data_IF_170983756730
#
_entry.id   IF_170983756730
#
_cell.length_a   1.000
_cell.length_b   1.000
_cell.length_c   1.000
_cell.angle_alpha   90.00
_cell.angle_beta   90.00
_cell.angle_gamma   90.00
#
_symmetry.space_group_name_H-M   'P 1'
#
loop_
_entity.id
_entity.type
_entity.pdbx_description
1 polymer ?
#
# COMPACT_ATOMS: atom_id res chain seq x y z
N UNK A 1 9.56 10.63 1.59
CA UNK A 1 10.75 11.59 0.50
C UNK A 1 10.47 9.77 -0.49
N UNK A 2 10.80 10.67 -1.74
CA UNK A 2 11.09 9.44 -3.20
C UNK A 2 12.78 8.35 -2.76
N UNK A 3 12.98 7.67 -3.84
CA UNK A 3 14.37 7.28 -3.50
C UNK A 3 15.20 8.24 -3.84
N UNK A 4 15.13 9.15 -5.09
CA UNK A 4 15.81 9.94 -5.47
C UNK A 4 16.17 11.46 -4.15
N UNK A 5 15.48 11.63 -4.06
CA UNK A 5 15.08 12.67 -2.43
C UNK A 5 16.24 11.85 -1.34
N UNK A 6 16.02 10.81 -1.19
CA UNK A 6 16.99 9.83 -0.15
C UNK A 6 18.09 9.52 -0.92
N UNK A 7 18.29 9.44 -1.65
CA UNK A 7 19.76 9.68 -2.59
C UNK A 7 20.45 10.90 -2.11
N UNK A 8 20.03 12.05 -3.04
CA UNK A 8 20.25 13.17 -2.50
C UNK A 8 20.94 13.49 -1.42
N UNK A 9 19.97 13.19 -0.24
CA UNK A 9 19.84 13.12 1.53
C UNK A 9 21.24 12.78 1.92
N UNK A 10 21.46 11.63 1.67
CA UNK A 10 22.97 10.88 1.99
C UNK A 10 23.84 11.44 1.12
N UNK A 11 23.60 11.35 -0.27
CA UNK A 11 24.90 12.11 -0.92
C UNK A 11 25.48 13.68 0.23
N UNK A 12 24.54 14.55 0.04
CA UNK A 12 24.76 16.13 1.21
C UNK A 12 25.19 15.75 2.24
N UNK A 13 25.02 14.51 2.78
CA UNK A 13 25.33 14.06 4.58
C UNK A 13 26.53 13.69 4.11
N UNK A 14 27.24 12.68 3.26
CA UNK A 14 28.00 12.22 3.31
C UNK A 14 29.51 13.11 2.39
N UNK A 15 29.42 14.62 1.78
CA UNK A 15 30.12 15.76 1.82
C UNK A 15 30.11 16.51 2.98
N UNK A 16 28.78 16.66 3.87
CA UNK A 16 29.23 16.84 5.16
C UNK A 16 30.21 16.59 6.32
N UNK A 17 30.50 14.95 5.92
CA UNK A 17 31.29 14.54 6.82
C UNK A 17 32.28 14.46 6.08
N UNK A 18 32.84 14.78 4.60
CA UNK A 18 33.92 14.68 4.08
C UNK A 18 34.31 13.13 3.68
N UNK A 19 33.52 12.20 3.45
CA UNK A 19 33.71 10.93 2.91
C UNK A 19 33.27 10.64 1.78
N UNK A 20 33.61 10.08 0.85
CA UNK A 20 33.20 9.19 -0.16
C UNK A 20 32.32 8.16 -0.05
N UNK A 21 31.26 7.66 -1.24
CA UNK A 21 30.86 7.20 -1.15
C UNK A 21 30.98 5.98 -2.53
N UNK A 22 30.86 4.60 -2.10
CA UNK A 22 30.59 3.93 -3.50
C UNK A 22 29.53 4.50 -3.87
N UNK A 23 29.55 3.82 -5.58
CA UNK A 23 28.45 3.83 -6.52
C UNK A 23 26.95 3.01 -5.66
N UNK A 24 26.23 3.70 -5.38
CA UNK A 24 24.75 2.86 -5.54
C UNK A 24 24.49 2.72 -3.67
N UNK A 25 25.69 3.39 -2.71
CA UNK A 25 25.33 3.63 -1.28
C UNK A 25 23.90 4.05 -1.08
N UNK A 26 23.23 5.93 -2.07
CA UNK A 26 22.32 6.27 -1.79
C UNK A 26 21.33 5.08 -2.13
N UNK A 27 21.79 4.50 -3.33
CA UNK A 27 20.53 3.70 -3.63
C UNK A 27 20.02 2.32 -2.30
N UNK A 28 20.86 1.91 -2.28
CA UNK A 28 21.05 0.60 -1.44
C UNK A 28 20.11 1.14 0.06
N UNK A 29 20.52 2.49 0.70
CA UNK A 29 19.48 2.98 1.67
C UNK A 29 18.19 3.54 1.19
N UNK A 30 18.06 4.06 0.27
CA UNK A 30 16.73 4.13 0.13
C UNK A 30 16.01 2.83 -0.16
N UNK A 31 16.27 2.01 -0.47
CA UNK A 31 15.41 0.84 -0.01
C UNK A 31 15.08 0.41 1.12
N UNK A 32 15.35 0.75 2.30
CA UNK A 32 14.99 0.92 3.54
C UNK A 32 14.71 1.69 4.31
N UNK A 33 14.32 2.84 3.83
CA UNK A 33 13.79 4.35 4.41
C UNK A 33 13.59 5.21 3.46
N UNK A 34 12.31 6.22 3.83
CA UNK A 34 11.80 7.41 3.03
C UNK A 34 12.12 8.69 4.05
N UNK A 35 12.62 8.36 5.20
CA UNK A 35 12.67 9.49 6.18
C UNK A 35 14.32 9.43 6.12
N UNK A 36 14.51 11.05 5.56
CA UNK A 36 15.80 11.46 5.86
C UNK A 36 16.84 11.24 7.08
N UNK A 37 15.68 11.72 7.84
CA UNK A 37 16.86 11.78 9.59
C UNK A 37 17.46 9.67 9.54
N UNK A 38 16.10 9.19 9.40
CA UNK A 38 16.91 7.48 9.75
C UNK A 38 18.09 7.04 8.30
N UNK A 39 17.56 7.63 6.90
CA UNK A 39 18.85 7.92 5.75
C UNK A 39 20.06 8.25 6.34
N UNK A 40 20.30 9.32 7.06
CA UNK A 40 21.62 9.72 7.39
C UNK A 40 22.38 8.86 8.96
N UNK A 41 21.17 8.46 9.75
CA UNK A 41 21.46 7.60 10.65
C UNK A 41 22.34 6.24 10.64
N UNK A 42 21.56 5.90 9.13
CA UNK A 42 22.07 4.34 8.82
C UNK A 42 23.22 4.81 8.11
N UNK A 43 23.30 6.25 7.13
CA UNK A 43 24.71 6.31 6.98
C UNK A 43 26.12 6.93 7.96
N UNK A 44 25.72 7.49 8.99
CA UNK A 44 26.37 7.47 9.99
C UNK A 44 27.18 6.42 10.37
N UNK A 45 26.31 5.27 10.71
CA UNK A 45 26.11 3.89 11.40
C UNK A 45 27.29 3.25 10.38
N UNK A 46 26.64 3.14 9.17
CA UNK A 46 27.91 2.81 7.81
C UNK A 46 29.42 3.21 7.86
N UNK A 47 29.60 4.28 8.21
CA UNK A 47 30.74 5.03 8.53
C UNK A 47 30.93 5.09 9.83
N UNK A 48 30.93 4.56 10.70
CA UNK A 48 31.19 4.10 12.16
C UNK A 48 31.36 2.58 11.94
N UNK A 49 31.06 2.23 11.31
CA UNK A 49 31.40 0.51 10.40
C UNK A 49 32.93 0.70 9.87
N UNK A 50 32.55 1.66 8.65
CA UNK A 50 33.67 1.50 7.97
C UNK A 50 35.09 1.60 8.97
N UNK A 51 35.27 2.75 10.22
CA UNK A 51 36.23 3.14 10.69
C UNK A 51 36.49 1.98 11.52
N UNK A 52 35.69 1.10 11.91
CA UNK A 52 36.24 -0.58 12.83
C UNK A 52 36.97 -1.40 12.47
N UNK A 53 36.36 -1.42 11.24
CA UNK A 53 36.87 -2.62 10.50
C UNK A 53 38.11 -2.79 9.54
N UNK A 54 38.53 -1.76 9.37
CA UNK A 54 39.97 -1.54 8.68
C UNK A 54 41.56 -1.96 9.60
N UNK A 55 41.61 -3.51 9.56
CA UNK A 55 42.82 -3.42 10.26
C UNK A 55 44.19 -2.97 9.62
N UNK A 56 44.35 -1.58 10.05
CA UNK A 56 45.57 -0.86 10.04
C UNK A 56 45.96 -0.55 8.95
N UNK A 57 45.58 -0.73 7.62
CA UNK A 57 45.47 0.03 6.23
C UNK A 57 45.21 1.49 6.08
N UNK A 58 45.61 2.57 5.53
CA UNK A 58 45.23 3.88 5.80
C UNK A 58 43.65 3.88 5.50
N UNK A 59 42.76 4.09 6.34
CA UNK A 59 41.75 4.46 6.36
C UNK A 59 41.44 5.51 4.67
N UNK A 60 40.72 4.22 3.81
CA UNK A 60 40.34 5.04 2.99
C UNK A 60 38.65 5.78 3.27
N UNK A 61 38.67 7.09 3.27
CA UNK A 61 37.47 7.67 3.99
C UNK A 61 36.39 7.71 2.40
N UNK A 62 35.80 6.07 2.42
CA UNK A 62 34.91 5.56 1.70
C UNK A 62 34.25 4.71 2.54
N UNK A 63 32.49 5.18 2.01
CA UNK A 63 31.40 4.03 2.75
C UNK A 63 31.32 3.01 1.67
N UNK A 64 31.65 2.21 1.76
CA UNK A 64 30.72 0.79 0.74
C UNK A 64 29.58 0.29 1.03
N UNK A 65 29.42 -0.35 -0.14
CA UNK A 65 28.03 -1.09 -0.29
C UNK A 65 27.59 -2.21 0.90
N UNK A 66 29.39 -3.03 1.26
CA UNK A 66 29.17 -3.63 2.26
C UNK A 66 28.85 -3.01 3.70
N UNK A 67 29.33 -1.99 4.02
CA UNK A 67 29.26 -1.66 5.03
C UNK A 67 28.24 -0.78 5.65
N UNK A 68 27.55 -0.60 4.49
CA UNK A 68 26.02 -0.55 4.84
C UNK A 68 25.32 -1.98 5.19
N UNK A 69 25.50 -3.03 4.10
CA UNK A 69 24.78 -4.05 4.19
C UNK A 69 24.84 -4.96 5.32
N UNK A 70 26.17 -4.59 5.86
CA UNK A 70 26.18 -5.20 7.44
C UNK A 70 25.63 -4.12 8.62
N UNK A 71 25.61 -2.92 7.94
CA UNK A 71 24.68 -2.28 9.27
C UNK A 71 23.01 -2.50 9.38
N UNK A 72 22.87 -2.59 8.24
CA UNK A 72 21.27 -3.07 7.75
C UNK A 72 20.73 -4.29 8.28
N UNK A 73 21.77 -5.36 8.14
CA UNK A 73 21.92 -6.49 8.63
C UNK A 73 21.85 -6.11 10.24
N UNK A 74 22.84 -6.13 10.93
CA UNK A 74 23.18 -5.34 12.43
C UNK A 74 21.68 -4.88 13.00
N UNK A 75 21.54 -3.51 12.52
CA UNK A 75 20.08 -2.69 12.77
C UNK A 75 18.87 -3.73 12.56
N UNK A 76 18.59 -5.03 11.83
CA UNK A 76 17.78 -5.51 11.54
C UNK A 76 16.96 -4.67 10.58
N UNK A 77 16.93 -3.75 9.75
CA UNK A 77 16.41 -3.40 8.43
C UNK A 77 15.92 -3.85 7.97
N UNK A 78 14.47 -4.04 7.80
CA UNK A 78 13.88 -4.58 6.11
C UNK A 78 14.16 -3.94 5.07
N UNK A 79 14.34 -4.46 3.88
CA UNK A 79 13.94 -3.70 2.72
C UNK A 79 12.37 -3.33 2.50
N UNK A 80 11.80 -2.34 1.85
CA UNK A 80 10.37 -2.47 1.61
C UNK A 80 10.61 -3.21 0.23
N UNK A 81 9.67 -4.16 0.44
CA UNK A 81 9.03 -5.33 -0.11
C UNK A 81 8.17 -4.46 -1.55
N UNK A 82 8.53 -5.13 -2.51
CA UNK A 82 7.54 -4.47 -3.67
C UNK A 82 6.27 -5.66 -3.96
N UNK A 83 5.41 -5.62 -4.42
CA UNK A 83 4.40 -6.26 -4.87
C UNK A 83 4.78 -7.13 -6.14
N UNK A 84 5.19 -8.89 -5.98
CA UNK A 84 5.44 -9.29 -7.26
C UNK A 84 4.28 -9.63 -8.45
N UNK A 85 4.29 -9.97 -9.51
CA UNK A 85 2.74 -10.07 -10.48
C UNK A 85 1.75 -8.94 -10.52
N UNK A 86 2.35 -7.73 -10.36
CA UNK A 86 1.12 -7.08 -10.68
C UNK A 86 0.68 -6.40 -11.86
N UNK A 87 1.18 -7.19 -12.95
CA UNK A 87 0.52 -7.77 -14.29
C UNK A 87 -0.81 -8.37 -14.14
N UNK A 88 -0.77 -9.28 -13.80
CA UNK A 88 -1.64 -10.57 -13.63
C UNK A 88 -3.27 -9.79 -12.51
N UNK A 89 -3.96 -10.10 -13.44
CA UNK A 89 -5.29 -9.62 -12.50
C UNK A 89 -5.87 -11.01 -11.69
N UNK A 90 -6.27 -10.64 -10.67
CA UNK A 90 -6.97 -11.81 -9.72
C UNK A 90 -8.11 -11.73 -9.39
N UNK A 91 -9.02 -12.73 -9.22
CA UNK A 91 -10.51 -12.85 -8.74
C UNK A 91 -10.65 -12.65 -7.03
N UNK A 92 -11.71 -12.03 -6.78
CA UNK A 92 -11.54 -11.31 -5.70
C UNK A 92 -10.46 -11.08 -4.68
N UNK A 93 -9.25 -10.58 -4.85
CA UNK A 93 -8.79 -9.99 -4.35
C UNK A 93 -7.98 -8.51 -4.98
N UNK A 94 -7.72 -7.82 -4.17
CA UNK A 94 -7.78 -6.08 -4.33
C UNK A 94 -6.29 -5.65 -3.08
N UNK A 95 -5.62 -4.71 -3.49
CA UNK A 95 -4.45 -3.99 -2.82
C UNK A 95 -5.96 -2.22 -1.73
N UNK A 96 -6.11 -2.45 -0.80
CA UNK A 96 -6.34 -1.22 -0.05
C UNK A 96 -5.44 -0.68 0.26
N UNK A 97 -5.73 1.02 0.56
CA UNK A 97 -4.59 1.98 1.61
C UNK A 97 -4.88 1.67 2.98
N UNK A 98 -4.01 1.53 4.29
CA UNK A 98 -3.93 2.29 5.29
C UNK A 98 -3.24 2.89 5.92
N UNK A 99 -3.06 4.00 6.96
CA UNK A 99 -2.02 4.64 7.53
C UNK A 99 -2.09 4.27 8.72
N UNK A 100 -0.43 3.89 9.30
CA UNK A 100 -0.17 3.70 11.00
C UNK A 100 0.87 4.77 11.56
N UNK A 101 0.68 5.73 12.13
CA UNK A 101 1.01 6.81 12.53
C UNK A 101 1.25 7.30 10.82
N UNK A 102 2.33 7.81 10.59
CA UNK A 102 2.90 8.34 9.59
C UNK A 102 3.41 7.73 8.14
N UNK A 103 3.12 6.46 8.29
CA UNK A 103 3.46 5.65 7.36
C UNK A 103 2.18 5.00 6.89
N UNK A 104 2.14 5.83 5.19
CA UNK A 104 1.41 4.78 4.14
C UNK A 104 1.26 2.99 4.07
N UNK A 105 0.88 2.33 3.92
CA UNK A 105 0.60 0.80 3.78
C UNK A 105 -0.55 0.21 2.54
N UNK A 106 -0.01 -0.44 2.49
CA UNK A 106 -0.93 -1.39 1.21
C UNK A 106 -1.63 -2.44 1.58
N UNK A 107 -2.76 -3.05 2.05
CA UNK A 107 -3.52 -3.84 3.04
C UNK A 107 -4.03 -4.71 1.58
N UNK A 108 -4.12 -6.05 1.59
CA UNK A 108 -4.45 -7.14 1.11
C UNK A 108 -6.02 -7.36 1.47
N UNK A 109 -6.86 -7.58 0.65
CA UNK A 109 -8.35 -7.72 1.01
C UNK A 109 -8.78 -9.16 -0.39
N UNK A 110 -8.74 -10.05 0.57
CA UNK A 110 -9.90 -11.01 -0.17
C UNK A 110 -10.53 -11.47 0.19
N UNK A 111 -11.83 -11.91 -0.98
CA UNK A 111 -12.88 -12.53 -0.92
C UNK A 111 -13.25 -13.21 -1.77
N UNK A 112 -13.85 -14.52 -0.75
CA UNK A 112 -14.40 -15.74 -1.56
C UNK A 112 -15.70 -16.17 -1.49
N UNK A 113 -16.70 -16.27 -2.12
CA UNK A 113 -17.98 -16.70 -2.25
C UNK A 113 -18.39 -18.09 -2.94
N UNK A 114 -19.77 -18.08 -2.26
CA UNK A 114 -20.15 -19.21 -2.27
C UNK A 114 -21.58 -19.79 -2.24
N UNK A 115 -22.34 -20.58 -2.82
CA UNK A 115 -23.57 -20.49 -2.65
C UNK A 115 -24.47 -20.65 -1.00
N UNK A 116 -24.99 -19.91 -0.76
CA UNK A 116 -25.90 -20.30 0.18
C UNK A 116 -26.77 -21.93 0.62
N UNK A 117 -26.06 -22.50 1.62
CA UNK A 117 -26.97 -23.91 1.53
C UNK A 117 -28.98 -23.30 1.55
N UNK A 118 -28.96 -22.57 1.92
CA UNK A 118 -30.41 -22.06 1.86
C UNK A 118 -30.25 -21.09 1.43
N UNK A 119 -31.27 -20.05 0.09
CA UNK A 119 -31.62 -18.93 -0.15
C UNK A 119 -31.69 -17.87 0.25
N UNK A 120 -31.47 -16.93 0.61
CA UNK A 120 -31.90 -15.67 1.71
C UNK A 120 -31.13 -15.94 2.78
N UNK A 121 -30.27 -16.82 3.02
CA UNK A 121 -30.35 -17.13 4.62
C UNK A 121 -28.03 -16.83 4.68
N UNK A 122 -27.58 -16.69 3.33
CA UNK A 122 -26.31 -16.30 3.14
C UNK A 122 -25.60 -15.78 4.68
N UNK A 123 -24.54 -15.46 5.14
CA UNK A 123 -23.84 -14.88 5.95
C UNK A 123 -22.46 -14.40 5.35
N UNK A 124 -22.33 -13.19 5.63
CA UNK A 124 -20.36 -12.58 5.73
C UNK A 124 -19.91 -12.80 6.58
N UNK A 125 -18.66 -13.65 6.75
CA UNK A 125 -17.63 -13.35 7.71
C UNK A 125 -16.52 -12.66 7.46
N UNK A 126 -15.82 -12.14 8.41
CA UNK A 126 -13.96 -11.45 8.36
C UNK A 126 -13.53 -12.15 9.32
N UNK A 127 -12.54 -12.05 8.87
CA UNK A 127 -11.28 -12.58 9.98
C UNK A 127 -11.27 -11.54 10.90
N UNK A 128 -10.15 -11.40 11.90
CA UNK A 128 -10.37 -10.71 13.00
C UNK A 128 -9.15 -9.86 13.32
N UNK A 129 -9.11 -9.15 12.23
CA UNK A 129 -8.16 -8.09 11.68
C UNK A 129 -9.12 -7.16 11.19
N UNK A 130 -10.08 -7.67 10.77
CA UNK A 130 -10.88 -6.46 10.41
C UNK A 130 -11.95 -5.68 11.37
N UNK A 131 -11.46 -4.47 11.58
CA UNK A 131 -12.52 -3.90 12.82
C UNK A 131 -14.02 -3.71 12.53
N UNK A 132 -14.72 -3.23 13.64
CA UNK A 132 -15.80 -3.16 13.55
C UNK A 132 -16.49 -1.64 12.24
N UNK A 133 -15.79 -0.81 12.04
CA UNK A 133 -16.21 0.20 11.05
C UNK A 133 -16.04 -0.46 9.42
N UNK A 134 -15.08 -1.58 9.23
CA UNK A 134 -14.89 -2.27 8.03
C UNK A 134 -15.95 -3.10 8.12
N UNK A 135 -16.37 -3.90 9.20
CA UNK A 135 -17.73 -4.72 8.97
C UNK A 135 -19.21 -3.97 8.60
N UNK A 136 -18.85 -2.57 9.26
CA UNK A 136 -20.10 -2.16 8.92
C UNK A 136 -20.31 -1.51 7.42
N UNK A 137 -18.91 -1.36 6.99
CA UNK A 137 -18.60 -0.66 5.49
C UNK A 137 -19.12 -1.94 3.70
N UNK A 138 -19.29 -3.25 4.77
CA UNK A 138 -20.12 -4.10 4.40
C UNK A 138 -21.53 -3.95 4.03
N UNK A 139 -22.08 -3.86 4.70
CA UNK A 139 -23.30 -3.71 4.94
C UNK A 139 -24.18 -2.21 3.96
N UNK A 140 -23.01 -1.52 3.69
CA UNK A 140 -23.52 -0.40 2.64
C UNK A 140 -23.09 -0.71 1.58
N UNK A 141 -21.90 -1.25 1.73
CA UNK A 141 -21.40 -2.42 0.17
C UNK A 141 -22.93 -3.08 -0.30
N UNK A 142 -23.57 -4.17 0.74
CA UNK A 142 -24.97 -4.83 0.33
C UNK A 142 -25.78 -4.30 -0.86
N UNK A 143 -26.19 -2.82 -0.19
CA UNK A 143 -27.22 -2.24 -0.93
C UNK A 143 -26.19 -1.90 -2.47
N UNK A 144 -25.28 -1.49 -2.27
CA UNK A 144 -24.85 -0.92 -3.67
C UNK A 144 -24.42 -2.22 -4.49
N UNK A 145 -23.77 -3.16 -4.51
CA UNK A 145 -23.76 -4.79 -4.81
C UNK A 145 -25.07 -5.17 -5.51
N UNK A 146 -26.24 -4.97 -4.51
CA UNK A 146 -27.62 -5.74 -5.56
C UNK A 146 -27.83 -5.19 -6.30
N UNK A 147 -27.60 -3.67 -6.21
CA UNK A 147 -28.07 -2.18 -7.85
C UNK A 147 -27.20 -2.33 -8.61
N UNK A 148 -26.01 -2.86 -8.32
CA UNK A 148 -25.05 -3.15 -9.48
C UNK A 148 -25.11 -4.44 -10.62
N UNK A 149 -24.91 -5.47 -9.56
CA UNK A 149 -25.11 -6.77 -9.71
C UNK A 149 -26.39 -7.59 -10.45
N UNK A 150 -27.29 -7.09 -9.64
CA UNK A 150 -28.73 -7.75 -9.92
C UNK A 150 -28.72 -8.91 -8.79
N UNK A 151 -27.85 -9.18 -7.87
CA UNK A 151 -27.27 -10.31 -7.04
C UNK A 151 -27.87 -9.77 -5.48
N UNK A 152 -28.12 -10.55 -5.13
CA UNK A 152 -28.94 -10.88 -3.22
C UNK A 152 -27.56 -11.27 -2.57
N UNK A 153 -26.50 -10.14 -1.98
CA UNK A 153 -25.20 -11.15 -1.22
C UNK A 153 -25.79 -12.42 -0.27
N UNK A 154 -27.18 -11.96 0.39
CA UNK A 154 -28.01 -13.12 1.22
C UNK A 154 -27.82 -14.52 0.88
N UNK A 155 -28.11 -14.46 -0.82
CA UNK A 155 -27.75 -16.26 -1.42
C UNK A 155 -26.74 -16.53 -1.43
N UNK A 156 -25.73 -15.98 -0.57
CA UNK A 156 -24.16 -16.62 -0.78
C UNK A 156 -24.05 -16.18 0.61
N UNK A 157 -22.94 -17.31 0.86
CA UNK A 157 -22.01 -17.44 1.98
C UNK A 157 -20.57 -17.15 1.52
N UNK A 158 -20.13 -15.31 1.93
CA UNK A 158 -19.06 -14.22 1.71
C UNK A 158 -18.18 -14.58 2.73
N UNK A 159 -16.89 -14.82 2.22
CA UNK A 159 -15.69 -14.58 3.39
C UNK A 159 -14.49 -13.61 2.98
N UNK A 160 -14.32 -12.81 3.63
CA UNK A 160 -13.58 -11.29 3.60
C UNK A 160 -12.32 -11.94 4.25
N UNK A 161 -11.31 -11.58 3.78
CA UNK A 161 -9.89 -11.94 4.53
C UNK A 161 -9.35 -10.63 4.48
N UNK A 162 -8.58 -9.49 5.43
CA UNK A 162 -7.87 -8.49 5.71
C UNK A 162 -6.59 -9.24 6.08
N UNK A 163 -5.70 -8.80 4.71
CA UNK A 163 -4.01 -9.18 5.32
C UNK A 163 -3.62 -8.60 5.61
N UNK A 164 -2.68 -8.09 6.73
CA UNK A 164 -1.43 -7.23 6.28
C UNK A 164 -1.19 -6.95 7.98
N UNK A 165 -1.50 -8.21 8.75
CA UNK A 165 -1.00 -8.00 10.79
C UNK A 165 -1.18 -6.84 11.35
N UNK A 166 -1.88 -5.66 10.94
CA UNK A 166 -2.71 -4.51 11.58
C UNK A 166 -4.11 -5.09 12.08
N UNK A 167 -4.72 -4.53 12.98
CA UNK A 167 -6.10 -4.20 13.03
C UNK A 167 -6.71 -2.87 12.07
N UNK A 168 -7.17 -3.57 10.90
CA UNK A 168 -7.83 -2.30 10.17
C UNK A 168 -9.49 -1.98 11.13
N UNK A 169 -8.91 -0.48 11.26
CA UNK A 169 -10.01 0.09 12.33
C UNK A 169 -10.67 1.66 11.55
N UNK A 170 -11.40 1.36 10.07
CA UNK A 170 -11.65 2.73 10.02
C UNK A 170 -12.60 2.62 8.45
N UNK A 171 -13.72 3.25 8.03
CA UNK A 171 -14.31 2.88 6.77
C UNK A 171 -13.35 3.30 5.36
N UNK A 172 -12.38 3.53 5.35
CA UNK A 172 -11.72 3.94 4.47
C UNK A 172 -11.35 2.51 3.39
N UNK A 173 -11.38 1.25 3.90
CA UNK A 173 -11.04 0.28 3.00
C UNK A 173 -12.77 0.00 1.93
N UNK A 174 -13.62 0.66 2.89
CA UNK A 174 -15.15 0.50 2.19
C UNK A 174 -15.33 -0.06 0.71
N UNK A 175 -14.68 1.38 -0.21
CA UNK A 175 -14.59 0.81 -1.76
C UNK A 175 -13.91 -0.12 -1.85
N UNK A 176 -13.16 -1.06 -1.52
CA UNK A 176 -11.72 -1.80 -1.66
C UNK A 176 -12.63 -3.10 -1.36
N UNK A 177 -13.39 -3.32 -0.32
CA UNK A 177 -14.29 -4.35 0.19
C UNK A 177 -15.14 -4.59 -1.20
N UNK A 178 -15.77 -3.76 -1.40
CA UNK A 178 -17.29 -3.74 -1.85
C UNK A 178 -16.49 -3.92 -3.44
N UNK A 179 -15.37 -4.11 -4.28
CA UNK A 179 -14.77 -4.27 -5.43
C UNK A 179 -14.49 -5.68 -5.17
N UNK A 180 -13.97 -6.00 -4.11
CA UNK A 180 -13.13 -7.38 -4.46
C UNK A 180 -14.42 -8.18 -3.71
N UNK A 181 -15.41 -7.96 -3.55
CA UNK A 181 -16.58 -8.56 -3.02
C UNK A 181 -17.35 -8.62 -4.89
N UNK A 182 -17.54 -8.03 -5.65
CA UNK A 182 -18.49 -7.78 -6.60
C UNK A 182 -17.37 -8.63 -7.53
N UNK A 183 -15.91 -8.53 -7.62
CA UNK A 183 -15.28 -9.20 -7.91
C UNK A 183 -15.23 -11.41 -7.85
N UNK A 184 -15.58 -11.36 -6.75
CA UNK A 184 -15.41 -12.31 -6.53
C UNK A 184 -17.30 -13.13 -6.94
N UNK A 185 -18.49 -12.28 -6.86
CA UNK A 185 -19.18 -12.74 -7.05
C UNK A 185 -19.74 -13.10 -8.80
N UNK A 186 -18.53 -11.91 -9.67
CA UNK A 186 -19.24 -12.07 -10.63
C UNK A 186 -18.32 -12.39 -11.71
N UNK A 187 -17.12 -13.04 -10.82
CA UNK A 187 -15.89 -13.59 -11.41
C UNK A 187 -14.78 -13.08 -12.40
N UNK A 188 -14.81 -11.71 -11.86
CA UNK A 188 -14.14 -10.72 -12.97
C UNK A 188 -12.82 -10.15 -12.08
N UNK A 189 -11.64 -10.75 -12.89
CA UNK A 189 -10.05 -10.58 -12.46
C UNK A 189 -10.15 -8.46 -12.62
N UNK A 190 -9.78 -8.54 -11.06
CA UNK A 190 -9.28 -6.79 -10.32
C UNK A 190 -7.88 -7.43 -11.22
N UNK A 191 -7.61 -5.70 -11.57
CA UNK A 191 -6.29 -5.74 -12.08
C UNK A 191 -5.01 -4.96 -10.91
N UNK A 192 -4.18 -5.82 -10.56
CA UNK A 192 -3.18 -6.18 -9.35
C UNK A 192 -2.35 -4.53 -8.99
N UNK A 193 -1.84 -4.00 -10.30
CA UNK A 193 -1.30 -2.55 -10.21
C UNK A 193 -1.82 -1.58 -9.67
N UNK A 194 -3.57 -1.79 -9.43
CA UNK A 194 -4.36 -1.01 -8.38
C UNK A 194 -4.29 -0.84 -7.03
N UNK A 195 -4.17 -0.07 -6.45
CA UNK A 195 -4.77 0.31 -4.61
C UNK A 195 -5.71 1.48 -4.74
N UNK A 196 -6.77 0.84 -3.87
CA UNK A 196 -7.87 1.91 -3.28
C UNK A 196 -7.93 2.40 -2.10
N UNK A 197 -8.85 3.47 -1.88
CA UNK A 197 -9.18 4.00 -0.77
C UNK A 197 -10.25 4.43 -0.74
N UNK A 198 -11.37 4.70 -0.06
CA UNK A 198 -12.16 5.47 -0.24
C UNK A 198 -13.52 5.02 0.85
N UNK A 199 -14.45 5.31 1.35
CA UNK A 199 -15.65 5.18 2.79
C UNK A 199 -16.66 4.45 1.53
N UNK A 200 -17.24 3.85 1.43
CA UNK A 200 -18.71 3.71 0.53
C UNK A 200 -19.97 4.01 1.40
N UNK A 201 -20.99 4.72 1.09
CA UNK A 201 -22.24 5.47 1.00
C UNK A 201 -23.18 4.25 0.78
N UNK A 202 -24.58 4.14 0.88
CA UNK A 202 -25.90 3.05 0.82
C UNK A 202 -25.84 3.44 -0.61
N UNK A 203 -25.83 5.00 -1.51
CA UNK A 203 -25.76 4.97 -2.49
C UNK A 203 -24.56 5.10 -3.77
N UNK A 204 -23.44 4.32 -3.13
CA UNK A 204 -22.16 4.19 -4.26
C UNK A 204 -21.77 5.23 -4.49
N UNK A 205 -21.89 6.42 -3.80
CA UNK A 205 -20.85 7.17 -3.35
C UNK A 205 -19.53 6.73 -2.80
N UNK A 206 -18.43 7.46 -3.32
CA UNK A 206 -17.24 7.09 -2.57
C UNK A 206 -16.67 8.17 -2.28
N UNK A 207 -16.71 8.53 -0.55
CA UNK A 207 -16.36 9.78 0.35
C UNK A 207 -15.18 9.93 0.93
N UNK A 208 -14.75 10.82 1.17
CA UNK A 208 -13.56 11.50 1.73
C UNK A 208 -12.86 10.72 2.58
N UNK A 209 -11.38 10.69 3.00
CA UNK A 209 -10.79 9.69 3.64
C UNK A 209 -9.20 10.31 4.30
N UNK A 210 -9.29 10.29 5.43
CA UNK A 210 -8.03 10.62 5.75
C UNK A 210 -6.31 10.11 5.57
N UNK A 211 -5.28 10.72 5.08
CA UNK A 211 -4.15 10.17 4.91
C UNK A 211 -3.69 10.00 3.63
N UNK A 212 -4.47 10.88 3.00
CA UNK A 212 -3.84 10.56 1.31
C UNK A 212 -2.41 10.49 0.98
N UNK A 213 -1.90 11.25 1.14
CA UNK A 213 -0.66 11.69 0.76
C UNK A 213 0.36 10.49 1.37
N UNK A 214 0.18 10.00 2.61
CA UNK A 214 0.80 8.73 3.05
C UNK A 214 0.32 8.03 2.32
N UNK A 215 -1.30 7.18 2.20
CA UNK A 215 -1.46 6.17 1.28
C UNK A 215 -0.90 5.92 0.33
N UNK A 216 -0.59 7.23 -0.56
CA UNK A 216 -0.34 7.15 -2.22
C UNK A 216 1.54 6.61 -2.28
N UNK A 217 1.93 7.31 -0.90
CA UNK A 217 3.65 6.76 -1.30
C UNK A 217 3.77 5.68 -0.26
N UNK A 218 2.46 5.07 0.85
CA UNK A 218 2.70 3.66 0.70
C UNK A 218 2.42 2.69 -0.44
N UNK A 219 1.54 3.11 -1.56
CA UNK A 219 0.92 2.38 -2.79
C UNK A 219 2.57 2.30 -3.48
N UNK A 220 2.63 3.50 -3.47
CA UNK A 220 4.51 3.50 -4.40
C UNK A 220 5.28 2.75 -4.30
N UNK A 221 5.61 2.65 -3.03
CA UNK A 221 6.98 2.16 -2.50
C UNK A 221 6.29 0.85 -2.97
N UNK A 222 5.26 0.25 -2.71
CA UNK A 222 4.65 -1.46 -2.76
C UNK A 222 4.84 -1.35 -4.48
N UNK A 223 4.96 -0.45 -5.35
CA UNK A 223 5.33 -0.22 -6.89
C UNK A 223 3.77 -0.87 -7.40
N UNK A 224 2.91 -0.04 -7.09
CA UNK A 224 1.68 0.04 -7.08
C UNK A 224 1.34 1.41 -8.64
N UNK A 225 0.75 1.20 -9.60
CA UNK A 225 0.90 1.97 -10.65
C UNK A 225 0.34 3.04 -11.06
N UNK A 226 -1.27 3.08 -9.78
CA UNK A 226 -2.20 3.40 -9.88
C UNK A 226 -2.83 3.12 -8.72
N UNK A 227 -3.39 4.78 -8.29
CA UNK A 227 -4.35 4.83 -6.87
C UNK A 227 -5.52 5.72 -6.86
N UNK A 228 -6.79 4.54 -6.82
CA UNK A 228 -8.27 5.50 -6.89
C UNK A 228 -8.07 6.28 -5.49
N UNK A 229 -8.62 7.45 -5.44
CA UNK A 229 -8.97 7.60 -4.45
C UNK A 229 -10.56 8.68 -4.69
N UNK A 230 -10.75 9.00 -3.22
CA UNK A 230 -12.53 9.97 -3.77
C UNK A 230 -11.74 11.33 -3.98
N UNK A 231 -12.98 11.91 -4.50
CA UNK A 231 -12.59 13.29 -5.70
C UNK A 231 -12.58 14.22 -4.32
N UNK A 232 -13.06 13.96 -3.68
CA UNK A 232 -13.35 14.93 -2.47
C UNK A 232 -11.69 15.43 -1.75
N UNK A 233 -10.77 14.45 -1.99
CA UNK A 233 -9.83 14.42 -1.76
C UNK A 233 -8.57 14.34 -2.67
N UNK A 234 -8.97 14.92 -3.97
CA UNK A 234 -8.32 15.56 -5.04
C UNK A 234 -7.24 16.49 -4.70
N UNK A 235 -7.32 17.38 -3.83
CA UNK A 235 -6.57 18.27 -3.60
C UNK A 235 -5.14 18.19 -2.76
N UNK A 236 -5.28 17.11 -1.70
CA UNK A 236 -4.55 16.27 -1.24
C UNK A 236 -3.25 15.68 -1.75
N UNK A 237 -3.24 15.30 -3.19
CA UNK A 237 -2.67 14.49 -4.01
C UNK A 237 -1.44 15.46 -4.18
N UNK A 238 -0.22 15.29 -3.66
CA UNK A 238 0.93 15.02 -3.37
C UNK A 238 1.69 15.62 -5.34
N UNK A 239 2.01 17.02 -5.59
CA UNK A 239 2.56 17.44 -6.81
C UNK A 239 3.88 16.23 -7.20
N UNK A 240 4.25 16.02 -8.18
CA UNK A 240 5.62 15.65 -8.70
C UNK A 240 5.43 14.45 -8.79
N UNK A 241 4.14 13.44 -8.80
CA UNK A 241 4.67 11.88 -9.17
C UNK A 241 4.82 11.42 -10.22
N UNK A 242 5.86 10.83 -10.78
CA UNK A 242 6.33 10.26 -12.04
C UNK A 242 5.34 9.37 -12.24
N UNK A 243 5.84 7.96 -11.14
CA UNK A 243 5.77 6.81 -11.42
C UNK A 243 4.32 5.75 -10.70
N UNK A 244 3.88 7.09 -10.74
CA UNK A 244 2.15 6.79 -9.85
C UNK A 244 1.14 7.39 -10.43
N UNK A 245 0.10 6.89 -10.61
CA UNK A 245 -0.76 7.54 -11.49
C UNK A 245 -1.96 7.94 -10.47
N UNK A 246 -2.62 9.05 -10.07
CA UNK A 246 -3.70 8.83 -8.96
C UNK A 246 -5.05 9.56 -10.00
N UNK A 247 -6.26 8.54 -9.30
CA UNK A 247 -7.14 8.39 -9.93
C UNK A 247 -8.35 9.32 -9.48
N UNK A 248 -9.16 10.65 -8.88
CA UNK A 248 -10.33 10.61 -8.51
C UNK A 248 -11.35 10.24 -9.28
N UNK A 249 -12.33 9.75 -7.74
CA UNK A 249 -13.63 8.87 -8.12
C UNK A 249 -14.93 9.27 -7.13
N UNK A 250 -16.09 9.64 -8.09
CA UNK A 250 -16.89 9.63 -6.99
C UNK A 250 -18.09 8.62 -6.51
N UNK A 251 -18.07 7.39 -7.84
CA UNK A 251 -19.19 6.47 -7.55
C UNK A 251 -18.29 5.40 -7.89
N UNK A 252 -18.71 4.23 -7.07
CA UNK A 252 -18.77 3.05 -7.51
C UNK A 252 -18.32 2.41 -8.69
N UNK A 253 -19.02 2.69 -9.71
CA UNK A 253 -19.32 2.43 -11.04
C UNK A 253 -18.27 2.76 -11.80
N UNK A 254 -17.72 4.24 -11.28
CA UNK A 254 -16.07 4.75 -12.38
C UNK A 254 -15.38 3.88 -11.64
N UNK A 255 -15.48 3.17 -10.20
CA UNK A 255 -13.95 2.68 -9.94
C UNK A 255 -14.10 1.63 -10.58
N UNK A 256 -15.22 0.63 -10.62
CA UNK A 256 -15.28 -0.56 -11.39
C UNK A 256 -14.72 -0.72 -12.85
N UNK A 257 -15.39 0.56 -13.93
CA UNK A 257 -14.28 0.54 -14.91
C UNK A 257 -12.70 0.97 -15.02
N UNK A 258 -12.05 1.51 -14.00
CA UNK A 258 -10.72 1.45 -13.80
C UNK A 258 -10.51 -0.25 -13.01
N UNK A 259 -10.98 -0.94 -12.68
CA UNK A 259 -10.01 -2.00 -11.95
C UNK A 259 -10.51 -3.11 -12.28
N UNK A 260 -11.83 -3.43 -13.16
CA UNK A 260 -11.89 -4.77 -13.59
C UNK A 260 -10.97 -4.40 -15.37
N UNK A 261 -10.60 -5.50 -15.78
CA UNK A 261 -9.81 -6.11 -16.99
C UNK A 261 -10.72 -6.49 -17.89
N UNK A 262 -10.87 -5.59 -19.32
CA UNK A 262 -11.50 -5.45 -20.37
C UNK A 262 -11.68 -7.01 -20.99
#
# INVERSE_FOLDING_TARGET
>A
LSSKDIEGIVNNASEKLNVELEDGVGRLISQYTIEGRKAVNILADAYGYSLFNENGEESKNKITLKDVEEVISIGRYSPFERIDNLDKGEVGHVYGLGVSGFLGSTIEIESTVFPAKKKGHGTIKFNDTAGSMAKDSVFNAASVIRKITNMDINDYDIHVNVIGGGKIDGPSAGAAITVCIISALTDRPIRQDIAITGEISLRGNVKPVGGIFEKIYGARRKGIKLVAIPKDNEKEVPLGLEDIEVKSINHIEELMEIVFEK
#
